data_IF_198735915896
#
_entry.id   IF_198735915896
#
_cell.length_a   1.000
_cell.length_b   1.000
_cell.length_c   1.000
_cell.angle_alpha   90.00
_cell.angle_beta   90.00
_cell.angle_gamma   90.00
#
_symmetry.space_group_name_H-M   'P 1'
#
loop_
_entity.id
_entity.type
_entity.pdbx_description
1 polymer ?
#
# COMPACT_ATOMS: atom_id res chain seq x y z
N UNK A 1 -16.38 21.76 -16.29
CA UNK A 1 -15.06 21.70 -15.01
C UNK A 1 -13.78 20.82 -15.48
N UNK A 2 -12.35 21.71 -15.50
CA UNK A 2 -11.73 21.52 -16.20
C UNK A 2 -10.30 20.53 -15.46
N UNK A 3 -9.44 20.34 -16.44
CA UNK A 3 -8.29 19.90 -16.04
C UNK A 3 -7.38 20.17 -15.10
N UNK A 4 -7.99 21.17 -14.50
CA UNK A 4 -7.16 21.68 -13.35
C UNK A 4 -7.61 20.98 -12.23
N UNK A 5 -8.81 20.55 -11.96
CA UNK A 5 -10.02 19.43 -10.81
C UNK A 5 -9.08 18.19 -11.37
N UNK A 6 -9.38 17.58 -12.33
CA UNK A 6 -8.27 16.08 -12.68
C UNK A 6 -7.04 16.29 -12.39
N UNK A 7 -6.36 17.07 -12.01
CA UNK A 7 -5.17 17.52 -11.74
C UNK A 7 -4.73 17.70 -10.33
N UNK A 8 -5.76 18.28 -9.42
CA UNK A 8 -5.97 18.38 -8.13
C UNK A 8 -5.86 17.37 -7.40
N UNK A 9 -6.77 16.45 -7.66
CA UNK A 9 -7.58 15.10 -7.26
C UNK A 9 -6.34 13.95 -7.55
N UNK A 10 -5.69 13.67 -8.66
CA UNK A 10 -4.44 13.31 -8.87
C UNK A 10 -2.96 13.37 -7.77
N UNK A 11 -3.12 14.73 -7.44
CA UNK A 11 -1.74 15.16 -6.17
C UNK A 11 -2.79 14.62 -5.34
N UNK A 12 -3.78 14.66 -4.47
CA UNK A 12 -4.17 14.61 -3.21
C UNK A 12 -3.54 13.02 -3.22
N UNK A 13 -4.75 12.26 -4.65
CA UNK A 13 -4.24 10.78 -4.24
C UNK A 13 -3.10 10.34 -4.35
N UNK A 14 -1.83 11.06 -4.80
CA UNK A 14 -0.49 10.79 -5.11
C UNK A 14 0.04 10.94 -3.61
N UNK A 15 -0.40 11.76 -2.87
CA UNK A 15 -0.09 12.36 -1.44
C UNK A 15 -0.65 10.73 -0.64
N UNK A 16 -1.52 10.70 -0.64
CA UNK A 16 -2.30 9.56 0.00
C UNK A 16 -1.57 8.75 -0.20
N UNK A 17 -1.08 7.66 -1.53
CA UNK A 17 -0.43 6.96 -1.45
C UNK A 17 0.89 7.43 -0.90
N UNK A 18 1.44 8.23 -1.17
CA UNK A 18 3.13 8.50 -0.53
C UNK A 18 2.89 7.88 1.00
N UNK A 19 1.97 8.40 1.51
CA UNK A 19 1.49 8.27 2.79
C UNK A 19 1.40 6.82 3.12
N UNK A 20 0.27 6.10 2.37
CA UNK A 20 0.48 4.67 2.63
C UNK A 20 1.42 3.70 2.50
N UNK A 21 2.52 3.95 1.81
CA UNK A 21 3.82 3.22 1.42
C UNK A 21 4.43 3.38 2.42
N UNK A 22 4.46 4.47 3.30
CA UNK A 22 5.23 4.56 4.23
C UNK A 22 4.64 3.78 5.73
N UNK A 23 3.38 3.76 5.96
CA UNK A 23 2.80 3.27 6.68
C UNK A 23 3.07 1.70 6.78
N UNK A 24 3.23 1.28 5.16
CA UNK A 24 3.14 -0.12 4.99
C UNK A 24 4.78 -0.35 5.01
N UNK A 25 5.29 0.46 5.06
CA UNK A 25 7.21 0.10 5.15
C UNK A 25 7.16 0.20 7.10
N UNK A 26 6.77 0.63 7.29
CA UNK A 26 6.87 0.65 9.15
C UNK A 26 6.29 -0.77 9.45
N UNK A 27 4.97 -0.82 8.58
CA UNK A 27 5.17 -2.20 8.96
C UNK A 27 5.60 -3.74 9.16
N UNK A 28 6.01 -3.83 7.51
CA UNK A 28 6.96 -4.46 7.42
C UNK A 28 8.17 -4.57 8.05
N UNK A 29 8.80 -2.97 8.12
CA UNK A 29 10.09 -3.12 9.50
C UNK A 29 9.70 -4.18 10.88
N UNK A 30 8.45 -3.15 11.14
CA UNK A 30 7.90 -3.70 12.78
C UNK A 30 7.94 -4.96 12.87
N UNK A 31 7.40 -5.64 11.66
CA UNK A 31 7.40 -7.46 11.34
C UNK A 31 8.68 -8.41 11.68
N UNK A 32 9.62 -7.49 10.62
CA UNK A 32 10.76 -8.04 10.82
C UNK A 32 11.38 -8.08 12.52
N UNK A 33 11.30 -6.80 12.99
CA UNK A 33 11.60 -6.76 14.21
C UNK A 33 11.26 -7.62 15.01
N UNK A 34 9.75 -7.87 15.18
CA UNK A 34 8.99 -9.04 16.02
C UNK A 34 9.89 -10.51 15.72
N UNK A 35 9.76 -10.89 14.21
CA UNK A 35 10.19 -12.11 13.99
C UNK A 35 11.84 -12.07 14.63
N UNK A 36 12.74 -11.10 14.77
CA UNK A 36 13.87 -11.29 15.18
C UNK A 36 14.03 -11.02 16.51
N UNK A 37 13.12 -10.62 17.30
CA UNK A 37 12.77 -10.83 18.67
C UNK A 37 12.45 -12.36 19.26
N UNK A 38 11.63 -12.49 18.56
CA UNK A 38 11.23 -14.71 18.79
C UNK A 38 12.33 -14.76 18.05
N UNK A 39 13.54 -15.17 17.30
CA UNK A 39 14.08 -15.81 16.88
C UNK A 39 15.45 -15.88 17.67
N UNK A 40 15.97 -14.60 18.54
CA UNK A 40 16.35 -14.67 19.34
C UNK A 40 15.94 -15.02 20.92
N UNK A 41 14.57 -14.84 21.25
CA UNK A 41 13.93 -15.41 22.22
C UNK A 41 14.21 -17.24 22.50
N UNK A 42 13.78 -17.85 20.84
CA UNK A 42 14.01 -19.01 20.37
C UNK A 42 15.70 -19.64 20.49
N UNK A 43 16.33 -18.98 20.11
CA UNK A 43 17.62 -19.34 20.44
C UNK A 43 18.42 -19.87 21.93
N UNK A 44 18.06 -18.39 22.89
CA UNK A 44 18.20 -18.08 23.78
C UNK A 44 17.57 -19.44 24.65
N UNK A 45 16.42 -19.68 24.36
CA UNK A 45 15.86 -20.83 24.83
C UNK A 45 16.48 -22.03 24.67
N UNK A 46 16.71 -22.14 23.12
CA UNK A 46 17.39 -23.47 23.08
C UNK A 46 18.68 -24.23 23.76
N UNK A 47 19.87 -22.70 23.78
CA UNK A 47 20.96 -22.85 24.46
C UNK A 47 20.39 -22.96 25.37
N UNK A 48 19.50 -22.45 26.46
CA UNK A 48 19.37 -22.73 28.23
C UNK A 48 18.78 -24.58 27.94
N UNK A 49 18.41 -25.28 27.09
CA UNK A 49 17.78 -26.10 27.15
C UNK A 49 18.95 -26.82 26.84
N UNK A 50 19.76 -26.96 26.05
CA UNK A 50 20.98 -27.65 25.82
C UNK A 50 21.90 -27.69 26.90
N UNK A 51 21.89 -26.80 27.49
CA UNK A 51 22.58 -26.35 28.74
C UNK A 51 22.61 -27.32 29.43
N UNK A 52 21.48 -27.48 30.07
CA UNK A 52 20.62 -28.66 31.14
C UNK A 52 20.83 -30.17 31.24
N UNK A 53 20.72 -30.37 29.40
CA UNK A 53 21.06 -31.61 29.00
C UNK A 53 22.68 -32.31 28.75
N UNK A 54 23.25 -30.85 29.14
CA UNK A 54 24.87 -31.37 28.86
C UNK A 54 25.70 -31.55 30.35
N UNK A 55 26.40 -32.64 30.51
CA UNK A 55 26.79 -32.97 31.95
C UNK A 55 27.75 -32.51 32.06
N UNK A 56 27.57 -30.54 32.80
CA UNK A 56 28.67 -29.75 33.12
C UNK A 56 29.69 -29.92 33.85
N UNK A 57 29.10 -30.78 35.09
CA UNK A 57 29.56 -31.37 35.92
C UNK A 57 30.56 -32.41 36.12
N UNK A 58 30.79 -32.90 34.97
CA UNK A 58 31.68 -34.26 34.49
C UNK A 58 33.56 -33.71 33.91
N UNK A 59 34.18 -34.40 34.07
CA UNK A 59 35.39 -34.13 33.16
C UNK A 59 35.23 -33.76 31.63
N UNK A 60 36.17 -32.51 31.77
CA UNK A 60 36.17 -31.90 30.37
C UNK A 60 36.49 -32.96 28.91
N UNK A 61 36.97 -33.99 29.34
CA UNK A 61 37.98 -34.32 28.72
C UNK A 61 36.75 -35.89 27.74
N UNK A 62 35.48 -35.81 28.60
CA UNK A 62 34.37 -36.76 27.60
C UNK A 62 33.91 -36.10 26.89
N UNK A 63 33.48 -34.47 26.50
CA UNK A 63 32.82 -33.91 25.61
C UNK A 63 33.58 -33.80 24.33
N UNK A 64 32.80 -34.93 23.36
CA UNK A 64 33.63 -34.49 21.82
C UNK A 64 32.46 -33.67 21.28
N UNK A 65 33.50 -32.71 20.24
CA UNK A 65 32.28 -32.09 19.27
C UNK A 65 31.24 -32.50 18.63
N UNK A 66 31.29 -33.69 18.86
CA UNK A 66 29.87 -34.40 18.00
C UNK A 66 28.82 -34.04 18.98
N UNK A 67 28.90 -34.76 19.85
CA UNK A 67 28.03 -34.77 21.13
C UNK A 67 27.61 -32.86 21.93
N UNK A 68 28.28 -32.42 21.66
CA UNK A 68 28.02 -30.90 21.63
C UNK A 68 26.60 -30.03 20.47
N UNK A 69 27.57 -30.71 19.34
CA UNK A 69 27.06 -30.52 18.51
C UNK A 69 25.21 -31.26 18.08
N UNK A 70 25.57 -32.14 18.61
CA UNK A 70 24.41 -33.07 18.51
C UNK A 70 23.25 -32.39 19.24
N UNK A 71 23.44 -32.38 20.36
CA UNK A 71 22.97 -31.84 21.43
C UNK A 71 22.10 -30.43 21.29
N UNK A 72 23.04 -29.48 20.75
CA UNK A 72 22.61 -28.37 20.09
C UNK A 72 21.74 -28.27 19.01
N UNK A 73 22.12 -29.17 17.77
CA UNK A 73 21.26 -29.61 16.78
C UNK A 73 19.61 -29.98 17.13
N UNK A 74 19.52 -30.72 18.36
CA UNK A 74 18.24 -31.31 18.77
C UNK A 74 17.39 -30.02 19.15
N UNK A 75 18.23 -29.24 19.90
CA UNK A 75 17.44 -27.83 21.07
C UNK A 75 17.09 -27.26 20.00
N UNK A 76 18.09 -27.01 18.91
CA UNK A 76 17.55 -25.89 17.93
C UNK A 76 16.55 -26.49 17.16
N UNK A 77 15.97 -27.70 16.86
CA UNK A 77 15.14 -28.29 15.67
C UNK A 77 13.90 -27.96 16.84
N UNK A 78 13.90 -28.51 18.46
CA UNK A 78 12.72 -28.44 19.37
C UNK A 78 12.15 -26.86 19.10
N UNK A 79 12.56 -25.76 18.59
CA UNK A 79 12.06 -24.64 18.74
C UNK A 79 12.04 -23.99 17.28
N UNK A 80 11.92 -24.99 16.62
CA UNK A 80 11.05 -24.55 14.95
C UNK A 80 13.03 -24.48 14.27
N UNK A 81 14.37 -24.29 14.73
CA UNK A 81 15.23 -23.62 14.18
C UNK A 81 16.15 -24.78 13.38
N UNK A 82 15.76 -25.91 13.10
CA UNK A 82 16.46 -27.05 12.92
C UNK A 82 17.43 -27.01 11.92
N UNK A 83 17.17 -26.19 10.82
CA UNK A 83 17.68 -25.78 9.68
C UNK A 83 19.00 -24.69 9.68
N UNK A 84 18.84 -24.18 11.09
CA UNK A 84 20.24 -23.06 10.87
C UNK A 84 21.25 -23.94 11.37
N UNK A 85 22.48 -22.90 10.44
CA UNK A 85 23.83 -23.57 10.50
C UNK A 85 24.05 -22.46 11.60
N UNK A 86 24.97 -22.64 12.65
CA UNK A 86 25.36 -22.23 13.78
C UNK A 86 27.14 -23.13 13.93
N UNK A 87 27.75 -22.12 14.21
CA UNK A 87 29.28 -22.66 15.15
C UNK A 87 29.52 -22.53 16.62
N UNK A 88 29.95 -22.77 17.31
CA UNK A 88 30.18 -23.29 18.37
C UNK A 88 31.52 -23.18 19.15
N UNK A 89 31.86 -22.24 20.25
CA UNK A 89 32.97 -22.69 21.01
C UNK A 89 32.61 -22.50 22.53
N UNK A 90 33.68 -23.24 22.96
CA UNK A 90 33.48 -23.81 24.51
C UNK A 90 35.02 -24.06 25.13
N UNK A 91 35.51 -22.75 25.45
CA UNK A 91 36.76 -22.62 26.34
C UNK A 91 37.33 -21.67 27.31
N UNK A 92 38.29 -21.81 28.12
CA UNK A 92 38.83 -20.80 29.18
C UNK A 92 39.94 -20.25 28.26
N UNK A 93 40.75 -19.08 28.17
CA UNK A 93 41.79 -18.25 28.06
C UNK A 93 42.92 -19.37 27.24
N UNK A 94 42.91 -20.19 27.93
CA UNK A 94 44.22 -21.13 27.57
C UNK A 94 43.86 -22.96 26.84
N UNK A 95 41.71 -23.12 27.04
CA UNK A 95 42.16 -24.33 26.57
C UNK A 95 40.57 -24.32 25.64
N UNK A 96 40.03 -24.74 24.59
CA UNK A 96 39.05 -23.52 23.76
C UNK A 96 38.63 -24.97 22.59
N UNK A 97 37.55 -25.52 22.73
CA UNK A 97 37.38 -26.68 22.21
C UNK A 97 36.05 -25.74 21.17
N UNK A 98 36.43 -25.59 20.10
CA UNK A 98 35.99 -24.62 18.88
C UNK A 98 35.43 -25.61 17.16
N UNK A 99 33.99 -25.58 17.06
CA UNK A 99 33.79 -26.13 15.95
C UNK A 99 34.52 -25.57 14.71
N UNK A 100 34.77 -26.54 13.50
CA UNK A 100 35.59 -26.00 12.74
C UNK A 100 34.89 -24.62 11.97
N UNK A 101 35.64 -23.42 11.56
CA UNK A 101 35.60 -22.77 11.71
C UNK A 101 35.43 -21.53 12.38
N UNK A 102 34.87 -21.61 13.61
CA UNK A 102 34.50 -20.69 14.57
C UNK A 102 35.65 -19.24 14.65
N UNK A 103 36.98 -19.51 14.60
CA UNK A 103 37.59 -18.36 14.52
C UNK A 103 37.78 -17.53 13.51
N UNK A 104 37.49 -18.04 12.04
CA UNK A 104 37.30 -17.38 10.49
C UNK A 104 36.11 -16.59 10.82
N UNK A 105 34.92 -17.52 11.22
CA UNK A 105 33.22 -16.67 11.17
C UNK A 105 33.11 -15.47 12.26
N UNK A 106 34.24 -15.38 12.99
CA UNK A 106 34.38 -14.52 14.55
C UNK A 106 34.72 -13.44 14.11
N UNK A 107 35.76 -13.08 13.08
CA UNK A 107 36.85 -11.90 12.69
C UNK A 107 36.33 -11.53 11.39
N UNK A 108 35.28 -12.16 10.38
CA UNK A 108 35.14 -11.70 9.17
C UNK A 108 33.73 -11.06 9.33
N UNK A 109 33.25 -11.10 9.90
CA UNK A 109 31.78 -10.93 9.79
C UNK A 109 30.91 -9.30 11.25
N UNK A 110 30.28 -8.60 10.35
CA UNK A 110 29.76 -7.65 11.49
C UNK A 110 28.20 -7.96 11.77
N UNK A 111 28.13 -8.81 11.24
CA UNK A 111 26.69 -8.94 11.36
C UNK A 111 26.36 -10.78 11.55
N UNK A 112 27.08 -11.42 12.51
CA UNK A 112 26.64 -12.33 13.47
C UNK A 112 25.71 -12.03 14.60
N UNK A 113 25.21 -12.77 14.76
CA UNK A 113 24.54 -13.11 16.41
C UNK A 113 25.23 -13.88 17.00
N UNK A 114 26.36 -13.24 17.87
CA UNK A 114 27.39 -13.88 19.00
C UNK A 114 26.45 -14.38 20.00
N UNK A 115 26.05 -15.19 20.14
CA UNK A 115 25.45 -15.48 21.98
C UNK A 115 26.23 -16.14 22.92
N UNK A 116 26.87 -15.31 24.50
CA UNK A 116 27.43 -15.54 25.31
C UNK A 116 26.93 -16.30 26.25
N UNK A 117 27.36 -17.20 26.96
CA UNK A 117 26.66 -17.90 28.34
C UNK A 117 28.08 -18.30 29.13
N UNK A 118 28.06 -17.60 30.50
CA UNK A 118 29.23 -17.72 31.22
C UNK A 118 28.40 -18.51 32.15
N UNK A 119 29.85 -19.63 32.76
CA UNK A 119 29.19 -20.33 33.44
C UNK A 119 30.29 -20.29 34.72
N UNK A 120 30.23 -20.37 35.99
CA UNK A 120 31.55 -20.36 36.96
C UNK A 120 31.81 -21.73 37.52
N UNK A 121 33.07 -22.04 36.94
CA UNK A 121 33.78 -23.63 37.04
C UNK A 121 33.46 -23.52 39.00
N UNK A 122 32.72 -23.76 39.46
CA UNK A 122 33.08 -24.54 40.95
C UNK A 122 34.02 -25.48 41.08
N UNK A 123 35.29 -24.87 41.68
CA UNK A 123 36.07 -26.48 41.49
C UNK A 123 37.32 -26.12 41.12
N UNK A 124 38.27 -25.82 42.50
CA UNK A 124 39.82 -25.33 42.44
C UNK A 124 40.40 -23.64 41.87
N UNK A 125 40.86 -22.63 42.69
CA UNK A 125 41.49 -22.27 42.45
C UNK A 125 41.96 -21.30 41.56
N UNK A 126 40.94 -21.42 40.42
CA UNK A 126 41.07 -20.02 39.53
C UNK A 126 39.76 -19.82 38.79
N UNK A 127 39.59 -18.31 39.17
CA UNK A 127 38.76 -17.47 38.56
C UNK A 127 38.69 -17.66 36.97
N UNK A 128 38.40 -18.78 36.60
CA UNK A 128 38.71 -18.45 35.31
C UNK A 128 36.94 -19.08 34.50
N UNK A 129 36.31 -17.65 34.19
CA UNK A 129 35.21 -17.92 33.56
C UNK A 129 35.11 -18.59 32.28
N UNK A 130 34.68 -19.85 32.52
CA UNK A 130 34.44 -20.54 30.86
C UNK A 130 33.11 -20.02 30.12
N UNK A 131 33.19 -19.81 29.00
CA UNK A 131 32.49 -18.78 27.93
C UNK A 131 31.83 -20.02 26.89
N UNK A 132 30.97 -20.07 27.07
CA UNK A 132 30.36 -20.69 25.58
C UNK A 132 29.93 -19.69 24.90
N UNK A 133 30.77 -19.43 23.49
CA UNK A 133 30.53 -18.57 22.20
C UNK A 133 29.43 -19.26 21.15
N UNK A 134 28.31 -18.85 21.23
CA UNK A 134 27.61 -19.75 19.86
C UNK A 134 27.28 -18.38 18.77
N UNK A 135 27.94 -18.80 17.86
CA UNK A 135 28.19 -17.67 16.44
C UNK A 135 26.77 -18.51 15.70
N UNK A 136 25.87 -17.43 15.38
CA UNK A 136 24.69 -17.62 14.08
C UNK A 136 25.42 -16.67 12.85
N UNK A 137 25.60 -17.20 11.87
CA UNK A 137 26.26 -16.36 10.73
C UNK A 137 24.72 -16.15 10.17
N UNK A 138 25.11 -15.35 9.34
CA UNK A 138 23.89 -14.71 8.50
C UNK A 138 22.76 -14.48 8.68
N UNK A 139 22.14 -14.30 10.05
CA UNK A 139 21.08 -14.35 10.16
C UNK A 139 19.61 -13.68 9.98
N UNK A 140 20.12 -12.40 9.35
CA UNK A 140 19.36 -11.68 8.07
C UNK A 140 18.85 -12.30 7.00
N UNK A 141 19.34 -12.72 6.44
CA UNK A 141 18.97 -13.32 5.58
C UNK A 141 18.34 -14.93 5.75
N UNK A 142 18.63 -15.62 6.63
CA UNK A 142 17.44 -16.67 7.26
C UNK A 142 16.07 -16.11 7.89
N UNK A 143 15.82 -14.98 8.70
CA UNK A 143 14.65 -14.34 8.68
C UNK A 143 14.08 -13.87 7.60
N UNK A 144 14.56 -13.46 6.27
CA UNK A 144 14.32 -12.77 5.20
C UNK A 144 13.69 -13.73 4.36
N UNK A 145 14.18 -15.22 4.59
CA UNK A 145 14.01 -16.35 3.72
C UNK A 145 12.13 -16.66 4.12
N UNK A 146 12.39 -16.68 5.39
CA UNK A 146 10.64 -17.34 5.96
C UNK A 146 9.54 -15.89 5.51
N UNK A 147 9.97 -14.83 5.04
CA UNK A 147 9.01 -13.64 4.69
C UNK A 147 8.91 -13.52 3.67
N UNK A 148 8.89 -14.15 2.11
CA UNK A 148 8.58 -13.62 0.90
C UNK A 148 6.63 -13.40 1.26
N UNK A 149 6.13 -14.18 1.57
CA UNK A 149 4.93 -14.09 1.82
C UNK A 149 4.34 -12.48 2.17
N UNK A 150 4.97 -12.64 3.41
CA UNK A 150 4.78 -10.90 3.62
C UNK A 150 5.09 -10.11 2.94
N UNK A 151 5.79 -9.75 2.01
CA UNK A 151 6.62 -8.56 1.57
C UNK A 151 5.73 -9.02 -0.15
N UNK A 152 5.25 -10.31 -0.36
CA UNK A 152 4.53 -10.62 -1.77
C UNK A 152 2.88 -10.05 -1.26
N UNK A 153 2.52 -10.05 -0.14
CA UNK A 153 0.94 -9.55 0.03
C UNK A 153 1.08 -8.33 0.30
N UNK A 154 2.11 -7.49 0.76
CA UNK A 154 2.14 -5.93 0.83
C UNK A 154 2.23 -5.16 -0.45
N UNK A 155 3.20 -6.41 -1.58
CA UNK A 155 2.82 -5.49 -3.16
C UNK A 155 1.91 -5.77 -3.60
N UNK A 156 1.26 -6.88 -3.99
CA UNK A 156 -0.17 -6.89 -4.04
C UNK A 156 -0.91 -6.41 -3.93
N UNK A 157 -1.77 -5.80 -2.42
CA UNK A 157 -2.42 -4.80 -1.60
C UNK A 157 -1.80 -3.35 -2.18
N UNK A 158 -0.59 -3.32 -2.52
CA UNK A 158 -0.44 -1.46 -3.48
C UNK A 158 -0.74 -1.44 -4.92
N UNK A 159 -0.72 -2.82 -5.22
CA UNK A 159 -1.19 -3.12 -6.88
C UNK A 159 -2.65 -2.78 -6.71
N UNK A 160 -3.34 -3.52 -5.82
CA UNK A 160 -4.27 -3.47 -5.95
C UNK A 160 -5.30 -1.95 -5.70
N UNK A 161 -4.60 -1.22 -4.36
CA UNK A 161 -4.79 0.05 -3.99
C UNK A 161 -4.75 1.30 -5.45
N UNK A 162 -3.79 0.91 -5.89
CA UNK A 162 -3.16 1.33 -7.25
C UNK A 162 -3.86 1.61 -8.61
N UNK A 163 -4.49 0.37 -8.55
CA UNK A 163 -5.81 0.04 -10.10
C UNK A 163 -7.10 1.06 -9.45
N UNK A 164 -7.77 0.56 -7.71
CA UNK A 164 -8.65 1.35 -7.56
C UNK A 164 -8.62 2.93 -8.07
N UNK A 165 -7.37 3.04 -7.38
CA UNK A 165 -7.03 4.99 -7.35
C UNK A 165 -7.81 4.82 -8.93
N UNK A 166 -6.74 4.46 -9.98
CA UNK A 166 -6.35 4.94 -11.22
C UNK A 166 -7.77 4.84 -12.06
N UNK A 167 -8.94 3.49 -11.68
CA UNK A 167 -10.12 3.37 -12.29
C UNK A 167 -10.95 4.21 -11.67
N UNK A 168 -11.10 4.85 -10.28
CA UNK A 168 -11.92 6.33 -10.02
C UNK A 168 -11.47 7.22 -10.97
N UNK A 169 -10.40 7.95 -11.16
CA UNK A 169 -10.08 9.09 -12.08
C UNK A 169 -10.54 8.84 -13.38
N UNK A 170 -10.35 7.74 -13.70
CA UNK A 170 -10.72 8.01 -15.51
C UNK A 170 -12.13 7.42 -15.42
N UNK A 171 -13.05 7.12 -14.55
CA UNK A 171 -14.39 6.99 -14.72
C UNK A 171 -15.11 8.09 -14.50
N UNK A 172 -14.30 9.02 -13.42
CA UNK A 172 -14.72 10.56 -13.22
C UNK A 172 -14.59 11.32 -14.07
N UNK A 173 -13.47 11.05 -15.49
CA UNK A 173 -13.53 12.47 -16.91
C UNK A 173 -14.09 11.65 -17.61
N UNK A 174 -14.85 10.62 -17.93
CA UNK A 174 -15.54 10.00 -18.66
C UNK A 174 -17.23 10.70 -17.97
N UNK A 175 -17.43 10.41 -16.66
CA UNK A 175 -18.87 10.90 -16.33
C UNK A 175 -18.87 12.63 -16.83
N UNK A 176 -17.91 13.32 -16.08
CA UNK A 176 -17.79 14.65 -16.48
C UNK A 176 -18.11 15.35 -18.25
N UNK A 177 -17.45 14.44 -18.88
CA UNK A 177 -18.04 14.83 -20.68
C UNK A 177 -19.20 14.29 -21.34
N UNK A 178 -19.92 13.40 -20.60
CA UNK A 178 -21.09 12.81 -21.19
C UNK A 178 -21.83 14.09 -20.79
N UNK A 179 -21.60 14.26 -19.04
CA UNK A 179 -22.63 15.55 -18.84
C UNK A 179 -22.57 17.05 -19.73
N UNK A 180 -21.26 17.20 -20.10
CA UNK A 180 -20.97 18.06 -20.63
C UNK A 180 -22.09 18.40 -21.73
N UNK A 181 -21.37 17.52 -22.46
CA UNK A 181 -22.23 17.01 -24.37
C UNK A 181 -23.59 17.18 -23.94
N UNK A 182 -24.28 16.51 -23.21
CA UNK A 182 -25.70 16.48 -23.32
C UNK A 182 -26.43 18.03 -22.84
N UNK A 183 -25.17 18.94 -21.51
CA UNK A 183 -25.52 20.51 -21.44
C UNK A 183 -25.78 20.84 -22.45
N UNK A 184 -24.42 21.30 -23.96
CA UNK A 184 -24.14 21.72 -25.31
C UNK A 184 -25.57 20.92 -25.85
N UNK A 185 -25.30 19.85 -26.46
CA UNK A 185 -26.82 19.31 -26.83
C UNK A 185 -27.99 20.07 -26.76
N UNK A 186 -28.40 20.69 -25.54
CA UNK A 186 -29.69 20.92 -24.99
C UNK A 186 -29.54 22.20 -25.41
N UNK A 187 -28.64 23.17 -25.12
CA UNK A 187 -28.77 24.53 -25.59
C UNK A 187 -28.36 24.72 -27.23
N UNK A 188 -27.87 23.79 -27.72
CA UNK A 188 -27.60 23.85 -29.68
C UNK A 188 -29.71 23.50 -29.51
N UNK A 189 -30.20 22.38 -29.18
CA UNK A 189 -31.73 22.58 -29.59
C UNK A 189 -32.70 23.72 -29.69
N UNK A 190 -32.30 24.43 -28.28
CA UNK A 190 -32.54 25.46 -27.56
C UNK A 190 -33.00 26.48 -28.44
N UNK A 191 -31.44 26.66 -28.93
CA UNK A 191 -31.00 27.76 -29.59
C UNK A 191 -31.99 27.79 -31.43
N UNK A 192 -31.95 26.52 -31.90
CA UNK A 192 -32.73 25.93 -33.62
C UNK A 192 -34.33 26.57 -32.82
N UNK A 193 -34.72 25.44 -32.03
CA UNK A 193 -36.54 25.79 -31.75
C UNK A 193 -36.54 26.93 -31.28
N UNK A 194 -35.63 28.45 -31.14
CA UNK A 194 -36.60 29.48 -30.31
C UNK A 194 -35.81 30.43 -31.58
N UNK A 195 -35.07 30.49 -32.53
CA UNK A 195 -34.57 30.86 -34.09
C UNK A 195 -35.50 30.55 -34.88
N UNK A 196 -36.66 30.27 -35.28
CA UNK A 196 -37.89 29.69 -35.75
C UNK A 196 -38.90 30.58 -35.46
N UNK A 197 -39.81 30.71 -34.38
CA UNK A 197 -40.91 31.16 -33.85
C UNK A 197 -40.30 33.30 -34.09
N UNK A 198 -38.65 33.42 -33.40
CA UNK A 198 -37.87 34.71 -33.49
C UNK A 198 -38.28 35.28 -34.85
N UNK A 199 -38.05 34.75 -35.75
CA UNK A 199 -38.03 34.70 -37.37
C UNK A 199 -39.87 35.09 -37.74
N UNK A 200 -40.26 34.35 -37.48
CA UNK A 200 -42.39 34.40 -37.62
C UNK A 200 -42.57 35.65 -37.14
N UNK A 201 -42.36 35.92 -35.33
CA UNK A 201 -42.52 37.51 -34.76
C UNK A 201 -42.05 38.39 -35.78
N UNK A 202 -40.95 38.20 -35.45
CA UNK A 202 -40.47 39.81 -36.64
C UNK A 202 -40.84 39.63 -37.68
N UNK A 203 -41.36 38.88 -38.88
CA UNK A 203 -42.02 38.98 -39.68
C UNK A 203 -43.66 39.60 -39.70
N UNK A 204 -44.14 39.09 -38.92
CA UNK A 204 -45.40 39.61 -38.30
C UNK A 204 -45.62 40.81 -38.20
N UNK A 205 -44.49 41.16 -36.67
CA UNK A 205 -43.86 42.73 -36.63
C UNK A 205 -44.04 43.27 -37.59
N UNK A 206 -42.83 43.08 -38.85
CA UNK A 206 -42.76 43.60 -39.86
C UNK A 206 -44.06 44.05 -40.70
N UNK A 207 -44.67 43.17 -41.11
CA UNK A 207 -46.27 43.47 -41.85
C UNK A 207 -46.68 44.22 -40.96
N UNK A 208 -47.15 44.20 -39.67
CA UNK A 208 -48.00 45.35 -38.42
C UNK A 208 -47.65 46.59 -38.73
N UNK A 209 -46.36 47.07 -39.56
CA UNK A 209 -45.55 48.27 -39.27
C UNK A 209 -46.10 48.92 -40.68
N UNK A 210 -46.63 48.17 -41.57
CA UNK A 210 -46.99 48.61 -42.85
C UNK A 210 -48.33 49.25 -42.79
N UNK A 211 -48.35 50.38 -43.89
CA UNK A 211 -49.46 51.29 -43.47
C UNK A 211 -50.84 50.26 -44.19
N UNK A 212 -50.42 49.42 -45.09
CA UNK A 212 -51.92 48.50 -46.16
C UNK A 212 -52.52 47.91 -44.75
N UNK A 213 -51.52 47.31 -43.75
CA UNK A 213 -51.96 46.08 -43.07
C UNK A 213 -52.55 47.06 -41.83
N UNK A 214 -51.79 48.25 -41.14
CA UNK A 214 -52.73 48.82 -40.13
C UNK A 214 -53.64 49.26 -40.19
N UNK A 215 -54.13 49.97 -41.40
CA UNK A 215 -55.39 50.33 -41.67
C UNK A 215 -56.34 49.59 -42.20
N UNK A 216 -55.85 48.12 -41.84
CA UNK A 216 -56.76 46.76 -41.86
C UNK A 216 -56.77 46.03 -40.67
N UNK A 217 -58.25 46.39 -40.25
CA UNK A 217 -58.55 45.87 -38.72
C UNK A 217 -58.50 44.23 -38.66
N UNK A 218 -59.02 43.69 -40.27
CA UNK A 218 -58.77 42.23 -40.29
C UNK A 218 -57.52 41.75 -39.99
N UNK A 219 -56.57 42.00 -40.95
CA UNK A 219 -54.99 41.71 -41.20
C UNK A 219 -54.02 41.95 -39.94
N UNK A 220 -54.43 42.97 -38.99
CA UNK A 220 -54.10 43.36 -37.90
C UNK A 220 -54.17 42.65 -36.92
N UNK A 221 -55.61 42.10 -37.07
CA UNK A 221 -55.82 41.48 -35.84
C UNK A 221 -54.99 39.73 -35.98
N UNK A 222 -54.83 39.52 -37.47
CA UNK A 222 -53.66 38.28 -37.88
C UNK A 222 -52.71 38.31 -37.14
N UNK A 223 -52.32 39.05 -37.80
CA UNK A 223 -50.82 38.66 -37.30
C UNK A 223 -50.10 39.14 -35.63
N UNK A 224 -51.33 40.34 -34.87
CA UNK A 224 -51.42 39.85 -33.63
C UNK A 224 -51.52 38.71 -33.04
N UNK A 225 -52.21 37.82 -33.25
CA UNK A 225 -52.67 36.77 -32.89
C UNK A 225 -51.75 35.49 -33.29
N UNK A 226 -50.77 35.59 -34.48
CA UNK A 226 -49.52 34.97 -34.74
C UNK A 226 -48.46 35.13 -33.55
N UNK A 227 -48.33 36.74 -33.65
CA UNK A 227 -47.19 36.97 -32.09
C UNK A 227 -47.85 35.94 -30.76
N UNK A 228 -48.76 36.20 -30.72
CA UNK A 228 -49.40 35.71 -29.51
C UNK A 228 -49.26 34.24 -29.42
N UNK A 229 -49.83 33.39 -30.25
CA UNK A 229 -49.62 32.25 -30.64
C UNK A 229 -47.96 31.87 -30.52
N UNK A 230 -47.39 32.39 -31.25
CA UNK A 230 -45.36 32.14 -31.34
C UNK A 230 -45.13 32.54 -29.68
N UNK A 231 -45.44 33.70 -28.94
CA UNK A 231 -45.06 33.57 -27.25
C UNK A 231 -45.35 32.03 -27.14
N UNK A 232 -46.69 32.00 -26.67
CA UNK A 232 -47.14 31.12 -26.26
C UNK A 232 -46.15 30.00 -26.24
N UNK A 233 -45.91 29.36 -27.48
CA UNK A 233 -45.44 28.06 -27.76
C UNK A 233 -43.97 28.23 -27.50
N UNK A 234 -43.29 29.37 -27.67
CA UNK A 234 -41.30 29.78 -26.99
C UNK A 234 -41.98 29.48 -25.50
N UNK A 235 -42.79 29.79 -24.74
CA UNK A 235 -42.85 29.49 -23.61
C UNK A 235 -42.94 27.94 -23.42
N UNK A 236 -43.87 27.24 -23.87
CA UNK A 236 -44.15 25.86 -23.54
C UNK A 236 -42.49 25.06 -24.16
N UNK A 237 -41.95 25.29 -24.85
CA UNK A 237 -40.53 25.09 -25.59
C UNK A 237 -39.88 25.01 -24.46
N UNK A 238 -39.67 26.59 -23.71
CA UNK A 238 -38.98 26.41 -22.66
C UNK A 238 -38.95 25.47 -21.00
N UNK A 239 -40.28 26.03 -20.71
CA UNK A 239 -40.84 24.78 -19.89
C UNK A 239 -40.14 23.17 -20.23
N UNK A 240 -40.53 22.84 -21.23
CA UNK A 240 -40.32 21.28 -21.27
C UNK A 240 -38.90 21.16 -21.27
N UNK A 241 -37.52 22.24 -21.71
CA UNK A 241 -36.81 22.02 -21.53
C UNK A 241 -36.10 22.00 -20.31
N UNK A 242 -36.77 23.21 -19.25
CA UNK A 242 -36.03 23.55 -17.56
C UNK A 242 -36.44 22.38 -17.22
N UNK A 243 -37.66 21.26 -17.47
CA UNK A 243 -37.79 19.76 -17.09
C UNK A 243 -37.25 18.85 -17.70
N UNK A 244 -36.46 18.81 -18.51
CA UNK A 244 -35.21 17.96 -18.87
C UNK A 244 -34.21 18.29 -18.47
N UNK A 245 -33.63 19.63 -17.80
CA UNK A 245 -32.27 19.95 -17.10
C UNK A 245 -32.42 19.44 -15.94
N UNK A 246 -33.46 19.66 -15.04
CA UNK A 246 -34.10 18.73 -13.63
C UNK A 246 -33.38 17.47 -13.26
#
# INVERSE_FOLDING_TARGET
MGRRSTRLKIIFFSVLLLGFIFIQYSWVKSLQKEKLDKFRSNIALSIHEATKNIPINGPLHQLTDSTINNTLRRSFASQGLGNIHFEFSIGSANNRLASHGFTQKLTHNTSNLTWYYEFLRNGEKSTSVDRWTIVIPDWEKYALKNMPWIIAASVLLTIMIMAILWGVVILSERSQQLFYDRRAKVIKYMMQQLETPLSTISVAAEALRNARVMHDSGKTKYYQQVINEENKRMNEQVEKMLRELK
#
